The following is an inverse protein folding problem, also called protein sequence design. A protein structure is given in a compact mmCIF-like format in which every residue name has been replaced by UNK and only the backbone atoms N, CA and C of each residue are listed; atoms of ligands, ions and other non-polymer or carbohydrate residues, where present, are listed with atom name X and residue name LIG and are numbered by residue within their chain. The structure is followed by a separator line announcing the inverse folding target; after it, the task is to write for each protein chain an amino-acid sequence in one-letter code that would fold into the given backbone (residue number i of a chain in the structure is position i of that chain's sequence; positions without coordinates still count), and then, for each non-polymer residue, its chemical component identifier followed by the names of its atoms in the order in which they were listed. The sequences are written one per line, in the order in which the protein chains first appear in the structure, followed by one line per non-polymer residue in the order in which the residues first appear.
data_IF_581744731150
#
_entry.id   IF_581744731150
#
_cell.length_a   1.000
_cell.length_b   1.000
_cell.length_c   1.000
_cell.angle_alpha   90.00
_cell.angle_beta   90.00
_cell.angle_gamma   90.00
#
_symmetry.space_group_name_H-M   'P 1'
#
loop_
_entity.id
_entity.type
_entity.pdbx_description
1 polymer ?
#
# COMPACT_ATOMS: atom_id res chain seq x y z
N UNK A 1 -91.46 -30.29 0.98
CA UNK A 1 -91.52 -31.57 1.48
C UNK A 1 -90.06 -31.60 2.10
N UNK A 2 -90.40 -31.45 3.39
CA UNK A 2 -89.56 -31.32 4.23
C UNK A 2 -88.34 -32.55 4.73
N UNK A 3 -87.10 -32.16 4.88
CA UNK A 3 -86.40 -33.19 5.42
C UNK A 3 -85.02 -32.48 6.31
N UNK A 4 -86.02 -32.11 7.77
CA UNK A 4 -84.42 -32.03 9.38
C UNK A 4 -83.79 -32.89 9.48
N UNK A 5 -82.59 -33.28 9.74
CA UNK A 5 -82.20 -34.13 10.37
C UNK A 5 -80.88 -33.96 10.62
N UNK A 6 -80.14 -33.94 12.39
CA UNK A 6 -80.63 -33.45 13.29
C UNK A 6 -78.75 -33.22 14.53
N UNK A 7 -79.51 -31.96 15.21
CA UNK A 7 -78.83 -31.45 16.22
C UNK A 7 -77.45 -32.05 16.53
N UNK A 8 -76.41 -31.47 16.93
CA UNK A 8 -75.46 -31.68 18.03
C UNK A 8 -74.59 -30.74 18.35
N UNK A 9 -75.34 -30.18 19.41
CA UNK A 9 -74.26 -29.07 20.26
C UNK A 9 -72.85 -29.03 20.59
N UNK A 10 -73.00 -27.72 21.04
CA UNK A 10 -71.56 -27.38 22.06
C UNK A 10 -70.70 -26.14 21.19
N UNK A 11 -70.78 -25.24 22.39
CA UNK A 11 -70.70 -24.69 23.05
C UNK A 11 -70.28 -23.08 23.14
N UNK A 12 -70.60 -22.53 24.24
CA UNK A 12 -70.33 -20.75 24.21
C UNK A 12 -68.81 -20.87 23.84
N UNK A 13 -68.31 -20.01 22.84
CA UNK A 13 -66.50 -20.12 22.53
C UNK A 13 -66.46 -19.04 23.92
N UNK A 14 -66.30 -18.85 24.91
CA UNK A 14 -65.34 -18.42 26.17
C UNK A 14 -63.98 -17.39 25.22
N UNK A 15 -64.28 -15.63 25.05
CA UNK A 15 -63.56 -15.38 24.22
C UNK A 15 -62.59 -14.88 25.50
N UNK A 16 -61.39 -15.07 26.04
CA UNK A 16 -60.44 -14.81 26.71
C UNK A 16 -59.82 -13.47 26.01
N UNK A 17 -59.95 -12.83 26.25
CA UNK A 17 -59.08 -11.42 25.92
C UNK A 17 -58.07 -10.95 26.64
N UNK A 18 -57.04 -11.43 26.12
CA UNK A 18 -55.36 -10.76 26.83
C UNK A 18 -54.51 -9.70 26.13
N UNK A 19 -54.52 -8.50 26.82
CA UNK A 19 -53.89 -7.48 26.08
C UNK A 19 -52.19 -7.60 26.03
N UNK A 20 -51.33 -7.26 25.13
CA UNK A 20 -50.60 -7.65 25.57
C UNK A 20 -49.36 -6.20 24.94
N UNK A 21 -47.80 -5.46 25.54
CA UNK A 21 -47.63 -4.74 25.01
C UNK A 21 -45.87 -4.57 25.54
N UNK A 22 -44.99 -5.09 24.57
CA UNK A 22 -43.82 -4.98 24.80
C UNK A 22 -43.60 -5.74 23.26
N UNK A 23 -42.15 -5.21 22.70
CA UNK A 23 -41.31 -6.11 21.72
C UNK A 23 -41.03 -6.99 21.97
N UNK A 24 -40.87 -8.71 20.98
CA UNK A 24 -41.01 -9.60 20.45
C UNK A 24 -41.63 -10.80 20.26
N UNK A 25 -42.65 -10.88 19.02
CA UNK A 25 -42.89 -12.42 18.38
C UNK A 25 -42.87 -13.66 19.49
N UNK A 26 -43.22 -13.86 20.11
CA UNK A 26 -44.07 -14.85 20.86
C UNK A 26 -45.25 -15.04 21.34
N UNK A 27 -45.75 -16.00 21.42
CA UNK A 27 -47.45 -15.84 21.61
C UNK A 27 -47.70 -17.44 22.10
N UNK A 28 -47.59 -17.62 23.03
CA UNK A 28 -47.53 -19.30 23.58
C UNK A 28 -49.49 -19.39 24.46
N UNK A 29 -50.04 -20.28 23.56
CA UNK A 29 -51.69 -21.03 23.91
C UNK A 29 -51.33 -22.16 24.22
N UNK A 30 -52.17 -22.53 25.25
CA UNK A 30 -52.43 -24.26 25.67
C UNK A 30 -53.20 -25.02 24.42
N UNK A 31 -54.34 -24.20 24.26
CA UNK A 31 -56.03 -24.49 23.40
C UNK A 31 -56.33 -23.48 22.75
N UNK A 32 -56.26 -23.59 21.31
CA UNK A 32 -56.99 -22.29 20.67
C UNK A 32 -58.29 -22.99 19.40
N UNK A 33 -59.09 -22.41 19.86
CA UNK A 33 -60.22 -22.83 18.88
C UNK A 33 -60.97 -21.62 17.67
N UNK A 34 -60.86 -21.67 16.99
CA UNK A 34 -60.64 -20.60 15.91
C UNK A 34 -59.37 -20.32 15.24
N UNK A 35 -59.68 -19.63 14.26
CA UNK A 35 -58.55 -18.79 13.24
C UNK A 35 -58.09 -18.06 14.45
N UNK A 36 -56.58 -18.03 13.99
CA UNK A 36 -55.50 -16.76 14.51
C UNK A 36 -54.91 -15.80 13.46
N UNK A 37 -55.05 -14.54 13.98
CA UNK A 37 -54.96 -13.72 12.94
C UNK A 37 -53.70 -12.94 13.64
N UNK A 38 -52.79 -12.64 12.55
CA UNK A 38 -51.72 -11.83 13.20
C UNK A 38 -51.66 -10.54 12.23
N UNK A 39 -51.79 -9.33 12.76
CA UNK A 39 -51.64 -8.46 11.84
C UNK A 39 -50.30 -7.54 12.21
N UNK A 40 -49.45 -7.80 11.02
CA UNK A 40 -48.13 -7.17 11.14
C UNK A 40 -48.00 -5.77 10.20
N UNK A 41 -47.95 -4.77 10.58
CA UNK A 41 -47.41 -3.35 9.48
C UNK A 41 -46.70 -4.09 8.51
N UNK A 42 -47.51 -4.18 7.56
CA UNK A 42 -46.53 -4.06 6.40
C UNK A 42 -45.10 -3.54 6.42
N UNK A 43 -44.02 -4.07 6.03
CA UNK A 43 -42.16 -3.67 6.18
C UNK A 43 -42.07 -2.33 5.11
N UNK A 44 -41.59 -1.01 5.17
CA UNK A 44 -41.43 -0.29 4.24
C UNK A 44 -41.03 -0.92 2.97
N UNK A 45 -41.42 -0.58 1.82
CA UNK A 45 -40.56 -1.10 0.53
C UNK A 45 -39.22 -1.67 0.47
N UNK A 46 -38.42 -2.54 0.16
CA UNK A 46 -36.82 -2.69 1.26
C UNK A 46 -36.25 -0.95 0.04
N UNK A 47 -35.70 -0.18 0.74
CA UNK A 47 -34.76 0.80 -0.05
C UNK A 47 -33.63 0.32 -0.33
N UNK A 48 -33.52 -0.21 -1.76
CA UNK A 48 -32.20 -0.97 -1.59
C UNK A 48 -30.70 -0.14 -0.84
N UNK A 49 -29.97 -0.86 -0.13
CA UNK A 49 -29.14 -0.55 0.62
C UNK A 49 -28.29 0.57 -0.70
N UNK A 50 -28.48 1.92 0.01
CA UNK A 50 -27.62 3.06 -0.81
C UNK A 50 -25.77 3.06 -0.51
N UNK A 51 -25.53 1.62 -0.07
CA UNK A 51 -23.66 1.98 0.55
C UNK A 51 -22.98 1.46 -0.32
N UNK A 52 -23.22 0.91 -1.33
CA UNK A 52 -22.22 0.99 -2.89
C UNK A 52 -21.79 2.88 -2.85
N UNK A 53 -20.58 2.98 -3.09
CA UNK A 53 -20.04 4.49 -3.48
C UNK A 53 -20.66 4.40 -4.95
N UNK A 54 -21.50 5.29 -5.02
CA UNK A 54 -21.54 5.37 -6.75
C UNK A 54 -20.36 5.18 -7.63
N UNK A 55 -21.22 4.49 -8.61
CA UNK A 55 -20.34 3.87 -9.72
C UNK A 55 -18.83 5.24 -9.90
N UNK A 56 -17.65 4.28 -9.44
CA UNK A 56 -16.31 5.09 -9.45
C UNK A 56 -16.46 5.22 -10.85
N UNK A 57 -16.49 6.47 -11.79
CA UNK A 57 -16.36 6.24 -13.19
C UNK A 57 -14.92 6.35 -13.67
N UNK A 58 -14.36 5.48 -13.88
CA UNK A 58 -13.24 4.81 -14.68
C UNK A 58 -11.93 3.76 -13.66
N UNK A 59 -12.75 3.16 -12.57
CA UNK A 59 -12.15 1.59 -12.00
C UNK A 59 -13.36 0.52 -12.97
N UNK A 60 -14.42 1.01 -13.18
CA UNK A 60 -14.84 -0.43 -14.02
C UNK A 60 -15.33 0.60 -15.54
N UNK A 61 -15.71 -0.32 -16.51
CA UNK A 61 -16.17 -0.50 -17.76
C UNK A 61 -14.70 1.03 -18.66
N UNK A 62 -13.72 0.82 -18.75
CA UNK A 62 -12.60 1.03 -19.01
C UNK A 62 -12.27 0.54 -21.00
N UNK A 63 -13.68 0.14 -21.20
CA UNK A 63 -13.62 -0.36 -22.92
C UNK A 63 -12.84 0.34 -23.88
N UNK A 64 -12.93 1.77 -23.76
CA UNK A 64 -12.06 2.29 -24.78
C UNK A 64 -10.33 2.48 -24.58
N UNK A 65 -10.07 2.58 -23.17
CA UNK A 65 -8.45 2.44 -22.77
C UNK A 65 -8.51 0.70 -22.89
N UNK A 66 -8.94 -0.23 -22.65
CA UNK A 66 -8.55 -1.52 -23.09
C UNK A 66 -8.38 -1.83 -24.63
N UNK A 67 -9.65 -0.98 -25.66
CA UNK A 67 -9.25 -1.14 -26.66
C UNK A 67 -7.59 -0.55 -27.43
N UNK A 68 -7.51 0.70 -26.98
CA UNK A 68 -6.29 1.12 -26.91
C UNK A 68 -4.85 0.44 -26.20
N UNK A 69 -5.05 -0.49 -25.54
CA UNK A 69 -4.42 -0.76 -24.86
C UNK A 69 -4.42 -2.46 -25.81
N UNK A 70 -4.95 -3.06 -26.49
CA UNK A 70 -5.27 -3.93 -27.27
C UNK A 70 -4.67 -3.51 -28.67
N UNK A 71 -4.53 -2.41 -28.93
CA UNK A 71 -4.09 -1.50 -30.26
C UNK A 71 -2.43 -1.81 -30.44
N UNK A 72 -2.70 -1.22 -29.12
CA UNK A 72 -0.52 -1.06 -29.08
C UNK A 72 -0.45 -2.40 -28.71
N UNK A 73 -0.62 -3.16 -28.22
CA UNK A 73 0.13 -4.57 -28.02
C UNK A 73 0.03 -5.30 -29.38
N UNK A 74 -0.95 -5.12 -30.36
CA UNK A 74 -0.77 -5.55 -31.44
C UNK A 74 -0.15 -5.08 -32.85
N UNK A 75 -0.20 -3.74 -32.90
CA UNK A 75 0.83 -2.78 -33.72
C UNK A 75 1.92 -2.50 -33.12
N UNK A 76 2.31 -2.29 -32.37
CA UNK A 76 3.66 -1.94 -31.45
C UNK A 76 4.74 -1.40 -32.72
N UNK A 77 5.08 -0.14 -32.52
CA UNK A 77 6.31 0.11 -33.45
C UNK A 77 7.27 -0.45 -34.02
N UNK A 78 7.06 -0.95 -35.32
CA UNK A 78 8.25 -1.55 -35.75
C UNK A 78 9.65 -0.83 -35.68
N UNK A 79 10.37 -1.94 -34.55
CA UNK A 79 11.41 -1.19 -34.35
C UNK A 79 11.80 -0.88 -33.01
N UNK A 80 10.91 -1.18 -32.18
CA UNK A 80 10.77 -0.99 -30.08
C UNK A 80 10.62 -2.30 -29.83
N UNK A 81 11.76 -2.99 -29.27
CA UNK A 81 11.14 -4.28 -28.66
C UNK A 81 10.33 -4.17 -27.91
N UNK A 82 9.44 -5.37 -27.73
CA UNK A 82 8.42 -5.96 -26.93
C UNK A 82 8.27 -4.92 -25.39
N UNK A 83 6.53 -4.36 -26.15
CA UNK A 83 6.01 -3.74 -25.08
C UNK A 83 5.84 -4.48 -23.75
N UNK A 84 6.75 -4.61 -22.96
CA UNK A 84 6.03 -5.88 -21.60
C UNK A 84 4.67 -4.88 -20.73
N UNK A 85 3.80 -5.81 -20.76
CA UNK A 85 2.54 -5.62 -20.14
C UNK A 85 2.74 -6.30 -18.97
N UNK A 86 2.88 -5.51 -17.32
CA UNK A 86 3.18 -6.28 -16.49
C UNK A 86 1.76 -5.68 -15.46
N UNK A 87 0.92 -6.82 -15.13
CA UNK A 87 -0.22 -7.07 -13.90
C UNK A 87 0.13 -6.75 -12.62
N UNK A 88 -0.58 -5.58 -12.02
CA UNK A 88 0.08 -5.44 -10.77
C UNK A 88 -1.05 -5.92 -9.97
N UNK A 89 -1.04 -7.17 -9.72
CA UNK A 89 -2.52 -7.59 -8.83
C UNK A 89 -2.27 -7.43 -7.31
N UNK A 90 -3.52 -7.24 -6.46
CA UNK A 90 -3.35 -6.85 -4.85
C UNK A 90 -4.82 -6.00 -4.79
N UNK A 91 -4.81 -5.56 -3.52
CA UNK A 91 -6.15 -4.64 -2.90
C UNK A 91 -6.04 -3.62 -3.61
N UNK A 92 -7.36 -2.47 -3.87
CA UNK A 92 -7.52 -1.49 -4.41
C UNK A 92 -6.22 -0.03 -4.10
N UNK A 93 -6.13 -0.05 -5.02
CA UNK A 93 -4.78 1.41 -5.00
C UNK A 93 -3.31 0.53 -4.96
N UNK A 94 -3.17 -0.41 -5.24
CA UNK A 94 -1.82 -1.34 -5.05
C UNK A 94 -0.51 -0.42 -6.23
N UNK A 95 -1.30 -0.34 -7.45
CA UNK A 95 -0.87 0.29 -8.43
C UNK A 95 -0.94 2.21 -8.03
N UNK A 96 -1.65 2.83 -7.44
CA UNK A 96 -1.23 4.10 -7.01
C UNK A 96 0.27 3.65 -6.17
N UNK A 97 0.35 2.70 -4.80
CA UNK A 97 1.14 2.66 -4.17
C UNK A 97 2.78 2.41 -5.02
N UNK A 98 2.36 1.61 -6.20
CA UNK A 98 3.16 0.88 -6.54
C UNK A 98 4.10 2.28 -7.45
N UNK A 99 3.25 3.18 -8.43
CA UNK A 99 3.63 4.06 -8.67
C UNK A 99 4.24 5.31 -8.31
N UNK A 100 3.45 5.60 -6.97
CA UNK A 100 4.08 6.37 -5.82
C UNK A 100 5.96 6.15 -5.39
N UNK A 101 5.59 4.62 -5.15
CA UNK A 101 6.76 4.18 -4.45
C UNK A 101 8.01 4.16 -5.24
N UNK A 102 7.54 4.16 -6.60
CA UNK A 102 8.62 4.07 -8.20
C UNK A 102 8.97 5.63 -8.30
N UNK A 103 7.86 6.60 -8.30
CA UNK A 103 8.48 7.87 -8.38
C UNK A 103 9.34 8.23 -7.34
N UNK A 104 9.15 8.24 -6.26
CA UNK A 104 10.07 8.87 -5.12
C UNK A 104 11.30 7.83 -5.05
N UNK A 105 11.26 6.56 -5.54
CA UNK A 105 12.86 5.95 -5.97
C UNK A 105 13.46 6.57 -6.44
N UNK A 106 13.51 6.89 -8.22
CA UNK A 106 13.31 7.34 -9.19
C UNK A 106 13.86 9.11 -8.69
N UNK A 107 12.88 9.64 -7.95
CA UNK A 107 13.91 11.13 -6.92
C UNK A 107 14.66 11.04 -6.67
N UNK A 108 15.02 9.86 -5.98
CA UNK A 108 15.87 9.71 -5.05
C UNK A 108 17.62 9.60 -5.83
N UNK A 109 17.22 8.51 -6.85
CA UNK A 109 17.96 8.09 -7.88
C UNK A 109 18.49 9.22 -8.79
N UNK A 110 18.05 10.55 -9.07
CA UNK A 110 17.91 12.17 -9.44
C UNK A 110 18.77 12.40 -8.55
N UNK A 111 18.37 12.84 -7.50
CA UNK A 111 19.30 13.32 -6.59
C UNK A 111 20.19 12.49 -5.84
N UNK A 112 20.86 11.90 -6.29
CA UNK A 112 22.57 11.08 -6.39
C UNK A 112 23.23 11.17 -6.97
N UNK A 113 22.82 11.39 -8.34
CA UNK A 113 22.95 11.45 -9.51
C UNK A 113 23.22 13.27 -9.24
N UNK A 114 22.62 13.79 -8.65
CA UNK A 114 22.90 15.64 -8.99
C UNK A 114 23.86 15.17 -7.83
N UNK A 115 24.18 14.91 -6.72
CA UNK A 115 25.22 14.92 -6.04
C UNK A 115 26.32 14.49 -6.46
N UNK A 116 26.61 13.11 -7.50
CA UNK A 116 27.97 12.89 -8.25
C UNK A 116 28.07 14.01 -8.67
N UNK A 117 27.07 14.91 -9.86
CA UNK A 117 27.71 15.95 -10.73
C UNK A 117 28.07 16.67 -9.84
N UNK A 118 27.66 17.47 -8.59
CA UNK A 118 28.32 18.91 -7.59
C UNK A 118 29.73 18.16 -7.34
N UNK A 119 30.10 17.14 -6.84
CA UNK A 119 31.10 16.42 -6.31
C UNK A 119 32.39 16.60 -7.30
N UNK A 120 32.01 16.32 -8.84
CA UNK A 120 32.89 16.04 -9.95
C UNK A 120 33.38 17.42 -10.51
N UNK A 121 32.40 18.88 -9.85
CA UNK A 121 32.68 19.99 -10.57
C UNK A 121 33.30 20.96 -9.33
N UNK A 122 33.48 19.74 -7.77
CA UNK A 122 34.88 20.63 -7.01
C UNK A 122 34.02 20.84 -5.80
N UNK A 123 32.41 20.89 -5.84
CA UNK A 123 31.32 21.43 -4.99
C UNK A 123 30.50 19.89 -3.74
N UNK A 124 32.13 19.49 -2.77
CA UNK A 124 30.99 18.18 -1.98
C UNK A 124 30.69 18.89 -0.94
N UNK A 125 29.99 20.34 -0.38
CA UNK A 125 29.27 20.83 0.16
C UNK A 125 27.58 20.73 -0.48
N UNK A 126 27.48 21.17 -1.22
CA UNK A 126 26.20 20.68 -1.85
C UNK A 126 26.15 19.56 -2.20
N UNK A 127 27.06 18.34 -2.79
CA UNK A 127 27.03 16.81 -3.16
C UNK A 127 26.17 16.48 -1.93
N UNK A 128 26.72 16.18 -0.83
CA UNK A 128 26.40 15.96 0.56
C UNK A 128 25.02 16.32 1.05
N UNK A 129 24.36 17.68 0.75
CA UNK A 129 23.18 18.20 0.72
C UNK A 129 22.12 17.17 -0.15
N UNK A 130 22.44 16.99 -1.39
CA UNK A 130 21.87 16.16 -2.52
C UNK A 130 22.09 14.53 -1.96
N UNK A 131 22.76 14.19 -1.48
CA UNK A 131 23.18 12.96 -0.92
C UNK A 131 22.32 12.44 0.63
N UNK A 132 22.34 13.49 1.21
CA UNK A 132 21.39 13.28 2.26
C UNK A 132 19.84 13.21 1.99
N UNK A 133 19.53 13.69 0.94
CA UNK A 133 18.03 14.47 0.26
C UNK A 133 17.54 12.59 0.21
N UNK A 134 18.61 12.08 -0.73
CA UNK A 134 18.09 10.90 -1.26
C UNK A 134 18.77 9.41 -0.11
N UNK A 135 19.60 9.62 0.56
CA UNK A 135 19.38 8.52 1.98
C UNK A 135 18.19 8.51 2.61
N UNK A 136 17.98 9.74 3.00
CA UNK A 136 16.70 10.16 3.41
C UNK A 136 15.26 9.12 2.93
N UNK A 137 15.55 9.40 1.45
CA UNK A 137 14.25 9.10 0.80
C UNK A 137 14.03 7.43 0.82
N UNK A 138 15.59 6.82 0.24
CA UNK A 138 15.65 5.37 0.28
C UNK A 138 15.71 4.87 1.96
N UNK A 139 15.82 5.93 2.99
CA UNK A 139 15.55 4.66 3.92
C UNK A 139 14.23 4.88 3.83
N UNK A 140 13.25 6.16 3.70
CA UNK A 140 11.72 5.72 3.84
C UNK A 140 11.29 5.02 2.91
N UNK A 141 12.08 4.68 1.88
CA UNK A 141 11.63 3.29 1.09
C UNK A 141 11.66 1.98 1.34
N UNK A 142 12.95 1.94 2.63
CA UNK A 142 13.41 0.44 2.89
C UNK A 142 13.99 -0.11 1.52
N UNK A 143 14.65 0.39 0.72
CA UNK A 143 15.52 0.09 -0.16
C UNK A 143 17.34 -0.01 0.31
N UNK A 144 17.63 -1.06 1.29
CA UNK A 144 18.67 -1.08 1.67
C UNK A 144 19.81 -0.89 0.92
N UNK A 145 20.02 -1.56 -0.46
CA UNK A 145 20.60 -1.49 -1.23
C UNK A 145 21.14 -0.40 -1.60
N UNK A 146 20.63 0.87 -2.06
CA UNK A 146 20.46 2.24 -2.84
C UNK A 146 20.85 2.69 -1.86
N UNK A 147 20.21 2.58 -0.49
CA UNK A 147 20.51 3.38 0.98
C UNK A 147 22.01 3.08 1.43
N UNK A 148 22.77 2.06 1.68
CA UNK A 148 24.04 1.95 1.77
C UNK A 148 24.86 2.39 0.29
N UNK A 149 24.69 2.37 -0.90
CA UNK A 149 25.10 2.96 -1.74
C UNK A 149 25.30 4.99 -1.78
N UNK A 150 24.25 5.46 -1.56
CA UNK A 150 24.17 6.59 -0.77
C UNK A 150 24.47 7.38 0.07
N UNK A 151 24.89 6.36 1.38
CA UNK A 151 25.15 6.38 2.64
C UNK A 151 26.95 6.87 2.06
N UNK A 152 27.40 5.19 1.23
CA UNK A 152 28.70 5.75 0.89
C UNK A 152 29.41 7.15 0.04
N UNK A 153 28.33 7.27 -0.69
CA UNK A 153 28.35 9.07 -1.36
C UNK A 153 28.53 9.84 -0.79
N UNK A 154 27.93 10.07 0.15
CA UNK A 154 27.01 10.63 1.27
C UNK A 154 28.61 10.89 2.02
N UNK A 155 29.68 9.98 2.96
CA UNK A 155 30.67 9.72 3.75
C UNK A 155 31.53 9.84 2.89
N UNK A 156 31.90 9.76 1.45
CA UNK A 156 32.74 10.85 0.53
C UNK A 156 33.12 11.96 0.80
N UNK A 157 31.60 12.18 0.32
CA UNK A 157 31.38 13.85 -0.04
C UNK A 157 31.57 14.23 1.60
N UNK A 158 31.35 13.87 2.53
CA UNK A 158 31.89 14.44 3.86
C UNK A 158 32.85 14.42 4.09
N UNK A 159 34.15 13.21 3.63
CA UNK A 159 35.31 12.99 3.51
C UNK A 159 35.45 14.44 3.18
N UNK A 160 35.52 15.15 2.00
CA UNK A 160 36.05 15.59 0.77
C UNK A 160 36.24 17.05 1.63
N UNK A 161 35.10 17.38 2.68
CA UNK A 161 34.88 18.69 3.35
C UNK A 161 35.64 18.64 4.48
N UNK A 162 36.08 17.52 5.13
CA UNK A 162 37.16 17.32 6.64
C UNK A 162 36.16 16.99 7.62
N UNK A 163 34.81 16.50 7.29
CA UNK A 163 33.97 15.97 8.04
C UNK A 163 34.32 14.68 8.10
N UNK A 164 35.04 14.08 8.52
CA UNK A 164 35.80 12.83 8.69
C UNK A 164 34.96 11.93 9.96
N UNK A 165 34.79 12.56 11.01
CA UNK A 165 33.88 11.31 11.89
C UNK A 165 32.36 10.85 11.47
N UNK A 166 31.81 12.16 10.96
CA UNK A 166 30.60 11.68 9.90
C UNK A 166 30.40 11.18 8.95
N UNK A 167 31.47 11.29 8.10
CA UNK A 167 31.77 10.56 7.13
C UNK A 167 31.59 8.60 7.29
N UNK A 168 32.67 8.50 8.67
CA UNK A 168 32.96 7.08 9.06
C UNK A 168 31.71 6.57 9.78
N UNK A 169 30.97 7.20 10.62
CA UNK A 169 29.72 6.87 10.92
C UNK A 169 28.46 6.54 9.46
N UNK A 170 28.73 7.22 8.56
CA UNK A 170 27.76 6.90 7.79
C UNK A 170 28.32 5.76 6.64
N UNK A 171 29.78 5.44 6.69
CA UNK A 171 30.34 3.89 6.06
C UNK A 171 30.19 2.90 6.92
N UNK A 172 29.74 2.89 8.13
CA UNK A 172 29.44 1.86 8.95
C UNK A 172 28.13 1.48 9.13
N UNK A 173 27.21 2.27 8.99
CA UNK A 173 26.21 2.11 8.72
C UNK A 173 25.90 1.50 7.19
N UNK A 174 26.75 1.90 5.98
CA UNK A 174 26.39 0.93 4.93
C UNK A 174 26.67 -0.45 4.87
N UNK A 175 28.15 -0.26 5.60
CA UNK A 175 28.59 -1.82 5.39
C UNK A 175 27.88 -2.80 6.34
N UNK A 176 27.09 -2.14 6.97
CA UNK A 176 25.60 -3.10 7.80
C UNK A 176 24.72 -3.40 6.77
N UNK A 177 24.07 -2.40 6.12
CA UNK A 177 23.20 -2.33 5.28
C UNK A 177 23.59 -3.55 4.20
N UNK A 178 24.68 -3.39 3.75
CA UNK A 178 25.14 -4.35 2.70
C UNK A 178 25.72 -5.51 3.12
N UNK A 179 25.95 -6.14 4.19
CA UNK A 179 25.87 -7.28 5.05
C UNK A 179 24.75 -8.27 4.59
N UNK A 180 23.91 -8.12 4.24
CA UNK A 180 22.74 -8.67 3.62
C UNK A 180 22.62 -9.16 2.48
N UNK A 181 23.79 -9.00 1.31
CA UNK A 181 23.61 -8.87 -0.05
C UNK A 181 25.18 -9.68 -0.30
N UNK A 182 25.23 -11.29 -1.12
CA UNK A 182 26.41 -12.02 -0.99
C UNK A 182 26.93 -11.77 -2.73
N UNK A 183 26.44 -10.58 -3.47
CA UNK A 183 26.74 -10.56 -5.21
C UNK A 183 27.77 -9.99 -5.03
N UNK A 184 28.71 -9.38 -6.27
CA UNK A 184 29.34 -9.20 -6.08
C UNK A 184 29.95 -7.69 -6.07
N UNK A 185 28.64 -6.80 -6.20
CA UNK A 185 28.61 -5.26 -6.13
C UNK A 185 28.70 -4.92 -4.87
N UNK A 186 28.33 -6.25 -3.63
CA UNK A 186 28.34 -5.80 -2.27
C UNK A 186 29.53 -5.92 -1.70
N UNK A 187 30.24 -7.09 -2.59
CA UNK A 187 31.53 -7.56 -1.96
C UNK A 187 32.61 -5.91 -2.44
N UNK A 188 32.40 -5.51 -3.74
CA UNK A 188 33.13 -4.80 -3.88
C UNK A 188 32.80 -2.93 -3.14
N UNK A 189 31.41 -2.97 -2.89
CA UNK A 189 31.08 -1.49 -2.02
C UNK A 189 31.99 -2.10 -0.56
N UNK A 190 31.88 -3.43 0.28
CA UNK A 190 32.69 -3.73 1.10
C UNK A 190 33.68 -3.44 1.14
N UNK A 191 34.36 -3.63 0.54
CA UNK A 191 35.89 -3.69 0.29
C UNK A 191 36.35 -2.23 0.29
N UNK A 192 36.45 -0.97 -0.78
CA UNK A 192 35.85 -0.04 -0.90
C UNK A 192 35.97 0.80 0.18
N UNK A 193 34.77 0.77 0.75
CA UNK A 193 34.47 1.48 2.42
C UNK A 193 35.62 0.70 3.03
N UNK A 194 35.74 -0.44 3.71
CA UNK A 194 36.73 -1.05 4.41
C UNK A 194 38.45 -0.39 4.14
N UNK A 195 38.77 -0.49 2.87
CA UNK A 195 39.85 0.21 2.59
C UNK A 195 39.56 2.17 2.62
N UNK A 196 38.86 2.96 2.60
CA UNK A 196 38.59 3.92 3.30
C UNK A 196 38.77 4.33 4.52
N UNK A 197 38.17 3.23 5.35
CA UNK A 197 38.17 3.56 6.81
C UNK A 197 39.89 3.21 7.90
N UNK A 198 40.63 1.99 6.45
CA UNK A 198 41.70 1.80 7.22
C UNK A 198 42.53 3.26 6.89
N UNK A 199 42.55 3.76 5.55
CA UNK A 199 43.29 4.64 4.86
C UNK A 199 43.70 6.15 6.21
N UNK A 200 41.85 6.47 6.59
CA UNK A 200 41.41 6.87 7.58
C UNK A 200 42.26 6.67 8.55
N UNK A 201 42.04 5.63 9.16
CA UNK A 201 42.78 4.82 10.77
C UNK A 201 44.58 5.69 10.52
N UNK A 202 45.21 5.09 9.26
CA UNK A 202 46.52 5.41 9.06
C UNK A 202 47.51 7.12 9.24
N UNK A 203 46.02 7.51 8.84
CA UNK A 203 46.59 9.07 8.61
C UNK A 203 46.71 9.82 10.25
N UNK A 204 47.75 10.51 10.40
CA UNK A 204 47.76 11.08 11.78
C UNK A 204 46.70 11.95 12.48
N UNK A 205 46.32 12.32 13.57
CA UNK A 205 45.89 13.88 13.79
C UNK A 205 46.66 14.98 13.79
N UNK A 206 46.99 15.35 12.41
CA UNK A 206 47.58 16.88 12.53
C UNK A 206 48.54 16.90 11.49
N UNK A 207 48.48 17.36 10.23
CA UNK A 207 49.21 17.98 9.50
C UNK A 207 48.43 18.65 8.97
N UNK A 208 47.71 19.79 9.54
CA UNK A 208 47.07 21.15 9.06
C UNK A 208 48.22 22.20 8.67
N UNK A 209 48.82 22.82 7.86
CA UNK A 209 50.06 23.81 7.70
C UNK A 209 48.44 24.45 7.48
#
# INVERSE_FOLDING_TARGET
MDDLGPDRRRKPEQVNRAGLTGPAELVQARDVFGGVHFHGADPPPDMPPRQLPGDVRGFVNRVEELKALNRFLRDGPEGTADGSLSVIAGTAGVGKIQRRLGDRSREAMALDGTGEAYRDLGRPDEAASFHLRATATHRQLGDNWQLALSLDRLATALKLTGRTRDAQQHWREALSLSAAYDDARAAALRDRITEALTRDAESPPGSSR
#
